data_IF_369674954975
#
_entry.id   IF_369674954975
#
_cell.length_a   1.000
_cell.length_b   1.000
_cell.length_c   1.000
_cell.angle_alpha   90.00
_cell.angle_beta   90.00
_cell.angle_gamma   90.00
#
_symmetry.space_group_name_H-M   'P 1'
#
loop_
_entity.id
_entity.type
_entity.pdbx_description
1 polymer ?
#
# COMPACT_ATOMS: atom_id res chain seq x y z
N UNK A 1 -9.38 13.20 -19.76
CA UNK A 1 -8.40 14.00 -19.29
C UNK A 1 -7.29 14.48 -18.96
N UNK A 2 -6.67 15.95 -19.56
CA UNK A 2 -5.70 16.09 -20.08
C UNK A 2 -4.34 15.86 -19.41
N UNK A 3 -3.23 15.27 -19.93
CA UNK A 3 -2.37 14.96 -19.28
C UNK A 3 -1.81 16.39 -18.98
N UNK A 4 -1.13 16.55 -17.38
CA UNK A 4 -0.85 17.62 -17.52
C UNK A 4 0.92 17.73 -17.90
N UNK A 5 1.36 18.47 -18.63
CA UNK A 5 2.45 18.84 -19.28
C UNK A 5 3.97 18.43 -18.06
N UNK A 6 4.21 17.47 -18.64
CA UNK A 6 5.77 16.95 -17.92
C UNK A 6 6.70 18.43 -17.40
N UNK A 7 6.51 19.09 -18.31
CA UNK A 7 7.24 20.76 -18.07
C UNK A 7 6.82 21.53 -17.36
N UNK A 8 5.68 21.79 -17.29
CA UNK A 8 4.97 22.17 -15.74
C UNK A 8 5.33 21.51 -14.36
N UNK A 9 5.49 20.77 -14.51
CA UNK A 9 6.49 19.84 -12.97
C UNK A 9 8.28 19.61 -13.33
N UNK A 10 8.13 19.09 -14.03
CA UNK A 10 9.40 18.70 -14.39
C UNK A 10 10.84 19.73 -14.10
N UNK A 11 11.46 19.62 -12.91
CA UNK A 11 12.45 20.18 -12.97
C UNK A 11 12.67 21.56 -12.87
N UNK A 12 11.88 22.37 -12.81
CA UNK A 12 11.75 23.50 -12.67
C UNK A 12 11.41 23.94 -11.28
N UNK A 13 12.13 24.58 -10.49
CA UNK A 13 11.85 24.80 -9.41
C UNK A 13 11.30 23.73 -7.81
N UNK A 14 11.62 22.84 -8.11
CA UNK A 14 11.50 21.51 -7.41
C UNK A 14 12.45 21.21 -6.62
N UNK A 15 12.77 21.50 -5.12
CA UNK A 15 13.49 21.53 -4.25
C UNK A 15 13.52 20.50 -3.16
N UNK A 16 11.89 20.23 -3.04
CA UNK A 16 11.92 18.89 -2.04
C UNK A 16 12.65 17.91 -2.13
N UNK A 17 13.36 16.75 -1.15
CA UNK A 17 14.17 16.00 -1.34
C UNK A 17 13.34 14.41 -1.83
N UNK A 18 12.37 14.86 -2.18
CA UNK A 18 11.58 13.66 -2.27
C UNK A 18 11.52 12.95 -3.55
N UNK A 19 11.77 11.78 -3.56
CA UNK A 19 11.95 10.62 -5.43
C UNK A 19 11.23 9.99 -5.66
N UNK A 20 9.50 10.42 -4.96
CA UNK A 20 8.12 9.33 -5.17
C UNK A 20 7.89 8.78 -3.72
N UNK A 21 7.00 8.01 -3.51
CA UNK A 21 6.43 6.93 -2.51
C UNK A 21 7.82 5.71 -2.29
N UNK A 22 8.16 5.53 -1.34
CA UNK A 22 8.52 4.26 -0.74
C UNK A 22 7.61 3.16 -0.97
N UNK A 23 6.85 3.52 -0.34
CA UNK A 23 5.53 2.42 -0.41
C UNK A 23 4.23 3.13 0.19
N UNK A 24 3.31 2.78 -0.15
CA UNK A 24 1.68 2.53 0.31
C UNK A 24 1.22 1.68 1.00
N UNK A 25 0.67 1.88 2.09
CA UNK A 25 -0.07 1.02 2.72
C UNK A 25 -1.70 0.61 3.43
N UNK A 26 -2.08 0.11 3.08
CA UNK A 26 -3.46 -0.37 3.76
C UNK A 26 -3.74 -1.69 4.60
N UNK A 27 -4.85 -1.85 4.63
CA UNK A 27 -5.20 -2.92 5.25
C UNK A 27 -6.01 -3.85 5.05
N UNK A 28 -5.87 -5.38 5.60
CA UNK A 28 -6.50 -6.45 5.05
C UNK A 28 -6.78 -7.33 6.53
N UNK A 29 -8.11 -7.80 6.35
CA UNK A 29 -8.52 -8.95 7.41
C UNK A 29 -8.04 -9.90 7.04
N UNK A 30 -7.50 -10.70 5.95
CA UNK A 30 -7.22 -11.71 5.31
C UNK A 30 -6.06 -11.96 4.50
N UNK A 31 -4.68 -11.34 4.97
CA UNK A 31 -3.54 -11.74 4.04
C UNK A 31 -3.36 -12.73 3.38
N UNK A 32 -3.65 -14.19 3.82
CA UNK A 32 -3.14 -15.23 2.76
C UNK A 32 -4.35 -14.76 1.31
N UNK A 33 -5.13 -14.30 1.00
CA UNK A 33 -6.16 -13.67 0.18
C UNK A 33 -5.42 -12.28 -0.72
N UNK A 34 -5.07 -12.17 0.41
CA UNK A 34 -4.73 -10.53 -0.24
C UNK A 34 -2.99 -10.75 -1.37
N UNK A 35 -2.27 -11.73 -0.23
CA UNK A 35 -1.55 -12.38 -0.78
C UNK A 35 -1.55 -12.84 -2.33
N UNK A 36 -2.52 -13.62 -2.24
CA UNK A 36 -2.61 -14.69 -3.69
C UNK A 36 -3.13 -13.17 -4.28
N UNK A 37 -4.10 -12.71 -4.08
CA UNK A 37 -4.56 -11.61 -5.43
C UNK A 37 -3.54 -11.09 -5.75
N UNK A 38 -2.76 -10.47 -5.49
CA UNK A 38 -1.91 -9.24 -5.40
C UNK A 38 -0.57 -10.08 -6.40
N UNK A 39 -0.18 -11.32 -5.70
CA UNK A 39 1.23 -11.85 -6.43
C UNK A 39 0.77 -12.74 -7.13
N UNK A 40 -0.37 -13.90 -6.53
CA UNK A 40 -0.75 -14.63 -8.02
C UNK A 40 -1.58 -14.12 -9.44
N UNK A 41 -2.33 -13.51 -8.74
CA UNK A 41 -3.11 -12.84 -10.13
C UNK A 41 -3.14 -11.80 -10.50
N UNK A 42 -2.28 -10.49 -9.62
CA UNK A 42 -2.04 -9.34 -10.55
C UNK A 42 -0.05 -9.49 -10.88
N UNK A 43 0.17 -10.68 -10.17
CA UNK A 43 1.72 -10.98 -11.14
C UNK A 43 2.71 -9.75 -10.05
N UNK A 44 2.68 -9.75 -9.04
CA UNK A 44 3.02 -8.45 -8.20
C UNK A 44 4.47 -9.24 -6.96
N UNK A 45 5.31 -8.99 -6.94
CA UNK A 45 6.33 -10.26 -6.25
C UNK A 45 6.43 -9.74 -4.95
N UNK A 46 6.19 -10.68 -4.08
CA UNK A 46 6.03 -10.51 -2.79
C UNK A 46 7.25 -10.18 -2.58
N UNK A 47 7.95 -9.25 -2.09
CA UNK A 47 9.30 -9.08 -1.72
C UNK A 47 9.66 -8.81 -0.08
N UNK A 48 8.85 -8.71 0.51
CA UNK A 48 9.23 -8.66 2.38
C UNK A 48 7.33 -8.77 2.79
N UNK A 49 7.92 -10.21 4.24
CA UNK A 49 6.39 -10.22 4.56
C UNK A 49 7.66 -10.32 6.30
N UNK A 50 7.16 -9.76 7.08
CA UNK A 50 7.06 -9.82 8.31
C UNK A 50 6.23 -9.69 9.25
N UNK A 51 6.00 -9.92 10.94
CA UNK A 51 5.55 -9.01 11.80
C UNK A 51 6.15 -8.09 12.50
N UNK A 52 5.57 -6.93 12.91
CA UNK A 52 5.64 -6.13 13.57
C UNK A 52 6.51 -6.39 14.43
N UNK A 53 7.54 -5.72 14.72
CA UNK A 53 8.98 -6.25 16.25
C UNK A 53 8.11 -5.79 17.21
N UNK A 54 8.51 -7.20 18.85
CA UNK A 54 7.75 -6.57 19.90
C UNK A 54 8.30 -5.46 20.87
N UNK A 55 7.64 -4.32 20.92
CA UNK A 55 7.91 -3.23 21.37
C UNK A 55 7.80 -1.89 20.45
N UNK A 56 7.39 -2.12 19.66
CA UNK A 56 6.21 -1.00 18.48
C UNK A 56 5.32 -0.90 19.48
N UNK A 57 5.23 0.91 20.00
CA UNK A 57 4.23 1.60 20.32
C UNK A 57 4.98 1.23 21.99
N UNK A 58 3.90 1.74 23.02
CA UNK A 58 4.21 1.92 24.45
C UNK A 58 3.29 0.59 24.80
N UNK A 59 3.36 0.87 26.55
CA UNK A 59 2.39 -0.05 26.87
C UNK A 59 1.03 0.23 27.21
N UNK A 60 1.10 1.68 26.57
CA UNK A 60 -0.43 2.45 26.45
C UNK A 60 -1.00 2.81 25.64
N UNK A 61 -0.06 2.27 24.39
CA UNK A 61 -0.46 2.71 22.85
C UNK A 61 0.01 0.99 21.97
N UNK A 62 -0.36 0.59 22.27
CA UNK A 62 0.16 -0.98 21.65
C UNK A 62 -0.88 -1.26 20.45
N UNK A 63 -1.93 -0.51 20.07
CA UNK A 63 -2.79 -0.31 19.34
C UNK A 63 -4.18 -1.58 19.33
N UNK A 64 -4.74 -1.41 18.50
CA UNK A 64 -6.03 -2.60 18.31
C UNK A 64 -6.69 -2.59 17.15
N UNK A 65 -5.61 -4.58 17.10
CA UNK A 65 -5.09 -5.42 17.79
C UNK A 65 -3.92 -5.09 18.08
N UNK A 66 -2.91 -5.50 19.16
CA UNK A 66 -1.73 -4.91 19.41
C UNK A 66 -0.30 -4.76 18.28
N UNK A 67 0.14 -4.36 18.28
CA UNK A 67 1.23 -3.81 16.84
C UNK A 67 2.06 -5.49 16.92
N UNK A 68 2.35 -6.17 17.60
CA UNK A 68 2.71 -7.59 17.74
C UNK A 68 2.32 -8.44 17.15
N UNK A 69 0.87 -8.43 17.25
CA UNK A 69 0.07 -9.59 16.33
C UNK A 69 -0.10 -9.15 14.83
N UNK A 70 0.53 -7.97 14.35
CA UNK A 70 0.17 -7.59 12.89
C UNK A 70 1.00 -8.19 12.14
N UNK A 71 1.09 -8.66 11.04
CA UNK A 71 1.45 -9.04 9.82
C UNK A 71 1.59 -7.95 9.04
N UNK A 72 2.57 -7.52 8.43
CA UNK A 72 3.08 -6.44 7.32
C UNK A 72 3.53 -7.47 5.88
N UNK A 73 3.44 -6.89 4.69
CA UNK A 73 3.80 -7.44 3.67
C UNK A 73 3.88 -6.60 2.77
N UNK A 74 4.67 -7.11 1.67
CA UNK A 74 5.10 -5.27 1.27
C UNK A 74 5.74 -6.16 -0.53
N UNK A 75 4.25 -5.61 -1.40
CA UNK A 75 4.73 -6.36 -3.16
C UNK A 75 5.10 -5.15 -4.04
N UNK A 76 6.31 -5.69 -4.61
CA UNK A 76 7.17 -4.64 -5.71
C UNK A 76 5.84 -4.33 -7.02
N UNK A 77 6.03 -3.16 -7.30
CA UNK A 77 4.67 -2.87 -8.11
C UNK A 77 5.42 -1.49 -9.00
N UNK A 78 7.17 -2.03 -9.26
CA UNK A 78 7.97 -1.39 -10.16
C UNK A 78 8.24 -0.07 -9.49
N UNK A 79 9.74 0.86 -10.46
CA UNK A 79 9.79 1.91 -10.09
C UNK A 79 10.17 2.11 -8.50
N UNK A 80 10.97 1.42 -7.72
CA UNK A 80 11.19 1.42 -5.96
C UNK A 80 9.97 1.89 -6.09
N UNK A 81 8.91 1.53 -6.05
CA UNK A 81 7.82 1.70 -5.06
C UNK A 81 6.88 0.19 -4.36
N UNK A 82 6.65 0.11 -3.80
CA UNK A 82 5.68 -0.74 -2.78
C UNK A 82 4.58 -0.64 -2.63
N UNK A 83 3.96 -1.81 -2.85
CA UNK A 83 2.29 -2.04 -2.25
C UNK A 83 2.10 -2.72 -0.57
N UNK A 84 1.62 -2.45 0.00
CA UNK A 84 1.85 -2.97 1.01
C UNK A 84 0.18 -2.61 1.93
N UNK A 85 0.28 -3.79 2.92
CA UNK A 85 -0.55 -4.42 3.67
C UNK A 85 -0.60 -4.93 4.96
N UNK A 86 -1.09 -4.34 5.72
CA UNK A 86 -0.92 -4.70 7.15
C UNK A 86 -2.58 -5.51 7.34
N UNK A 87 -2.03 -6.74 8.08
CA UNK A 87 -3.32 -7.48 8.75
C UNK A 87 -4.13 -7.38 10.06
N UNK A 88 -4.90 -7.10 9.63
CA UNK A 88 -6.07 -6.96 11.17
C UNK A 88 -6.80 -7.87 11.19
N UNK A 89 -6.64 -8.43 12.30
CA UNK A 89 -7.61 -9.78 12.42
C UNK A 89 -9.50 -9.65 12.29
N UNK A 90 -10.28 -10.23 11.46
CA UNK A 90 -11.37 -10.81 11.39
C UNK A 90 -12.38 -10.20 12.41
N UNK A 91 -13.10 -9.05 12.05
CA UNK A 91 -14.10 -8.34 13.16
C UNK A 91 -13.20 -7.58 13.98
N UNK A 92 -12.41 -7.38 13.98
CA UNK A 92 -11.64 -6.16 15.52
C UNK A 92 -12.00 -4.87 14.82
N UNK A 93 -12.35 -4.43 13.39
CA UNK A 93 -12.39 -3.22 13.03
C UNK A 93 -13.65 -3.57 11.89
N UNK A 94 -14.69 -2.39 11.99
CA UNK A 94 -15.27 -2.46 10.75
C UNK A 94 -15.22 -1.54 9.93
N UNK A 95 -15.76 -1.31 8.65
CA UNK A 95 -14.75 -0.93 7.12
C UNK A 95 -15.37 0.66 7.57
N UNK A 96 -14.35 2.10 7.33
CA UNK A 96 -15.58 2.76 7.66
C UNK A 96 -15.38 3.44 5.60
N UNK A 97 -16.41 4.50 5.94
CA UNK A 97 -17.04 5.43 5.05
C UNK A 97 -15.12 5.78 4.27
N UNK A 98 -15.25 5.07 3.50
CA UNK A 98 -13.94 5.59 2.18
C UNK A 98 -14.25 6.74 0.98
N UNK A 99 -15.37 7.47 1.41
CA UNK A 99 -15.49 8.69 0.50
C UNK A 99 -15.32 9.57 1.61
N UNK A 100 -14.92 9.47 3.03
CA UNK A 100 -14.83 10.43 4.18
C UNK A 100 -14.01 11.10 3.88
N UNK A 101 -13.36 12.14 4.25
CA UNK A 101 -12.37 13.21 4.53
C UNK A 101 -11.04 12.47 5.29
N UNK A 102 -10.39 11.85 4.51
CA UNK A 102 -9.01 11.16 5.13
C UNK A 102 -9.19 9.88 4.56
N UNK A 103 -10.23 9.18 4.15
CA UNK A 103 -9.98 8.25 3.40
C UNK A 103 -9.61 7.85 2.27
N UNK A 104 -8.79 6.46 2.45
CA UNK A 104 -8.88 5.91 0.91
C UNK A 104 -9.77 5.40 -0.07
N UNK A 105 -10.10 6.55 -1.26
CA UNK A 105 -11.24 6.58 -2.22
C UNK A 105 -10.88 5.19 -3.63
N UNK A 106 -9.27 5.57 -3.89
CA UNK A 106 -8.63 4.48 -4.75
C UNK A 106 -7.65 4.23 -5.14
N UNK A 107 -6.76 3.89 -5.64
CA UNK A 107 -4.95 3.64 -6.07
C UNK A 107 -5.35 2.88 -7.33
N UNK A 108 -4.78 3.59 -8.63
CA UNK A 108 -4.44 3.67 -9.44
C UNK A 108 -3.05 3.02 -10.36
N UNK A 109 -2.86 1.64 -10.75
CA UNK A 109 -1.35 1.56 -11.25
C UNK A 109 -1.20 1.53 -12.77
N UNK A 110 -0.55 2.22 -13.07
CA UNK A 110 0.15 2.45 -14.30
C UNK A 110 0.51 1.08 -14.99
N UNK A 111 -0.01 0.71 -16.26
CA UNK A 111 0.56 -0.81 -16.61
C UNK A 111 0.37 0.30 -18.23
N UNK A 112 1.51 -0.88 -19.10
CA UNK A 112 1.34 -0.33 -20.46
C UNK A 112 -0.07 -1.18 -21.18
N UNK A 113 -0.39 -0.35 -22.29
CA UNK A 113 -1.45 -0.86 -23.18
C UNK A 113 -1.51 -2.29 -23.63
N UNK A 114 -0.13 -3.05 -24.14
CA UNK A 114 -0.32 -4.23 -24.64
C UNK A 114 -0.59 -5.06 -23.02
N UNK A 115 -0.48 -4.79 -21.58
CA UNK A 115 -0.56 -5.76 -20.67
C UNK A 115 -1.82 -5.73 -20.31
N UNK A 116 -2.41 -4.07 -20.10
CA UNK A 116 -3.96 -4.11 -19.55
C UNK A 116 -4.90 -4.71 -19.99
N UNK A 117 -4.96 -5.54 -21.15
CA UNK A 117 -5.77 -6.51 -21.66
C UNK A 117 -5.48 -7.96 -21.42
N UNK A 118 -4.17 -7.99 -20.68
CA UNK A 118 -3.65 -9.31 -20.16
C UNK A 118 -4.39 -9.36 -18.59
N UNK A 119 -4.38 -8.19 -17.59
CA UNK A 119 -5.07 -8.89 -16.67
C UNK A 119 -6.50 -8.42 -16.60
#
# INVERSE_FOLDING_TARGET
MNAVSESHFAGAGFTAPFRGLHHLALTTDDMKLTTDFYANVLGMPLVHAMKLPEGVGTLENRGNPPYECIRHYLFDVRNDSLWAFFEIPKGEKTQTDRDAPGGMLHVAFAVSSDQFDAI
#
